data_IF_787266851033
#
_entry.id   IF_787266851033
#
_cell.length_a   1.000
_cell.length_b   1.000
_cell.length_c   1.000
_cell.angle_alpha   90.00
_cell.angle_beta   90.00
_cell.angle_gamma   90.00
#
_symmetry.space_group_name_H-M   'P 1'
#
loop_
_entity.id
_entity.type
_entity.pdbx_description
1 polymer ?
#
# COMPACT_ATOMS: atom_id res chain seq x y z
N UNK A 1 17.94 -1.88 -19.51
CA UNK A 1 17.86 -0.93 -18.74
C UNK A 1 17.16 0.32 -19.25
N UNK A 2 15.93 0.38 -18.83
CA UNK A 2 14.98 1.74 -19.52
C UNK A 2 15.56 2.91 -18.76
N UNK A 3 15.49 4.56 -19.55
CA UNK A 3 15.79 5.80 -18.73
C UNK A 3 15.38 6.23 -17.71
N UNK A 4 13.91 5.83 -17.50
CA UNK A 4 13.33 5.74 -16.34
C UNK A 4 13.73 5.30 -15.20
N UNK A 5 14.42 4.31 -15.42
CA UNK A 5 15.57 3.26 -14.40
C UNK A 5 16.28 3.98 -13.71
N UNK A 6 17.30 4.49 -14.82
CA UNK A 6 18.15 5.51 -14.13
C UNK A 6 17.88 6.43 -13.02
N UNK A 7 16.64 7.58 -13.80
CA UNK A 7 16.37 8.31 -12.77
C UNK A 7 15.57 8.31 -11.77
N UNK A 8 14.80 6.90 -11.62
CA UNK A 8 14.47 6.51 -10.37
C UNK A 8 15.50 6.54 -9.39
N UNK A 9 16.38 5.49 -9.93
CA UNK A 9 17.80 5.39 -9.02
C UNK A 9 18.50 6.78 -8.62
N UNK A 10 18.43 7.45 -9.60
CA UNK A 10 19.24 9.07 -8.85
C UNK A 10 18.47 9.42 -7.90
N UNK A 11 17.16 9.90 -8.11
CA UNK A 11 16.10 10.68 -7.41
C UNK A 11 16.12 9.92 -6.05
N UNK A 12 15.60 8.90 -6.17
CA UNK A 12 16.02 7.35 -4.75
C UNK A 12 17.21 7.68 -4.13
N UNK A 13 18.48 8.00 -4.77
CA UNK A 13 19.93 7.72 -4.00
C UNK A 13 19.55 9.20 -3.42
N UNK A 14 19.02 10.63 -3.94
CA UNK A 14 19.06 11.72 -3.66
C UNK A 14 18.58 11.88 -2.23
N UNK A 15 17.29 11.57 -2.43
CA UNK A 15 16.41 11.63 -1.08
C UNK A 15 16.41 10.57 0.43
N UNK A 16 16.72 9.22 0.00
CA UNK A 16 17.19 8.50 0.64
C UNK A 16 18.38 8.66 1.50
N UNK A 17 19.38 9.00 0.77
CA UNK A 17 20.77 9.08 1.20
C UNK A 17 20.97 10.21 1.74
N UNK A 18 20.28 11.33 1.93
CA UNK A 18 20.15 12.70 2.66
C UNK A 18 19.36 12.56 3.50
N UNK A 19 18.16 11.45 3.43
CA UNK A 19 16.99 11.60 4.52
C UNK A 19 16.67 12.35 5.72
N UNK A 20 18.17 11.88 6.28
CA UNK A 20 18.25 13.08 7.57
C UNK A 20 18.68 14.65 7.43
N UNK A 21 19.09 15.13 6.53
CA UNK A 21 19.51 16.95 5.92
C UNK A 21 17.84 17.15 5.57
N UNK A 22 17.14 16.33 4.84
CA UNK A 22 15.71 16.66 4.39
C UNK A 22 14.72 16.74 5.81
N UNK A 23 15.09 15.57 6.95
CA UNK A 23 13.73 15.95 7.94
C UNK A 23 14.21 16.87 9.11
N UNK A 24 15.89 17.71 9.26
CA UNK A 24 15.86 18.45 9.66
C UNK A 24 15.48 19.64 9.19
N UNK A 25 15.98 19.78 7.60
CA UNK A 25 15.58 20.99 7.48
C UNK A 25 13.17 21.43 7.08
N UNK A 26 12.71 19.81 7.20
CA UNK A 26 11.35 20.12 7.37
C UNK A 26 11.09 20.75 8.67
N UNK A 27 12.23 20.07 9.45
CA UNK A 27 11.64 20.29 11.23
C UNK A 27 11.33 21.80 11.74
N UNK A 28 12.93 22.50 10.94
CA UNK A 28 13.21 23.98 10.77
C UNK A 28 12.12 24.53 9.82
N UNK A 29 11.50 24.32 8.62
CA UNK A 29 10.56 24.93 7.69
C UNK A 29 9.44 24.90 8.53
N UNK A 30 8.75 23.49 8.86
CA UNK A 30 7.25 23.83 9.55
C UNK A 30 6.96 23.72 10.89
N UNK A 31 8.54 23.80 11.68
CA UNK A 31 8.39 24.47 12.87
C UNK A 31 7.96 22.87 14.01
N UNK A 32 7.66 22.40 13.27
CA UNK A 32 7.74 21.06 13.73
C UNK A 32 8.56 20.03 14.12
N UNK A 33 8.06 19.53 15.58
CA UNK A 33 9.62 18.70 16.36
C UNK A 33 9.50 17.23 15.70
N UNK A 34 8.08 16.76 15.13
CA UNK A 34 7.97 15.68 14.87
C UNK A 34 7.65 15.61 13.64
N UNK A 35 7.91 15.27 12.59
CA UNK A 35 7.45 14.65 10.62
C UNK A 35 6.40 13.95 10.77
N UNK A 36 5.52 14.20 10.24
CA UNK A 36 4.77 12.69 9.89
C UNK A 36 5.22 11.13 9.41
N UNK A 37 5.17 10.14 10.12
CA UNK A 37 5.74 8.84 9.88
C UNK A 37 6.16 8.49 8.41
N UNK A 38 5.33 8.91 7.10
CA UNK A 38 5.43 8.63 5.87
C UNK A 38 6.18 9.59 4.56
N UNK A 39 6.87 10.41 5.68
CA UNK A 39 8.06 11.65 5.18
C UNK A 39 9.46 11.02 6.06
N UNK A 40 9.27 10.17 7.46
CA UNK A 40 10.64 9.68 7.90
C UNK A 40 11.23 8.51 7.36
N UNK A 41 9.83 7.30 7.55
CA UNK A 41 10.28 6.07 7.36
C UNK A 41 10.73 5.84 5.81
N UNK A 42 9.84 6.55 4.54
CA UNK A 42 9.76 6.18 3.47
C UNK A 42 11.10 7.25 3.15
N UNK A 43 11.50 7.61 3.60
CA UNK A 43 12.95 8.73 2.80
C UNK A 43 13.87 7.66 3.45
N UNK A 44 13.94 7.34 4.63
CA UNK A 44 14.96 6.32 5.04
C UNK A 44 15.19 4.97 4.50
N UNK A 45 14.33 4.34 3.76
CA UNK A 45 14.79 2.81 2.99
C UNK A 45 15.42 3.72 2.39
N UNK A 46 16.84 2.90 1.86
CA UNK A 46 17.78 2.42 0.83
C UNK A 46 17.31 2.59 -0.28
N UNK A 47 17.90 3.29 -1.56
CA UNK A 47 16.77 2.66 -3.23
C UNK A 47 16.88 1.35 -3.59
N UNK A 48 17.82 0.57 -2.71
CA UNK A 48 17.95 -0.70 -3.02
C UNK A 48 16.68 -1.76 -2.57
N UNK A 49 15.91 -1.80 -1.54
CA UNK A 49 14.52 -1.52 -1.14
C UNK A 49 13.64 -0.96 -1.59
N UNK A 50 13.62 0.22 -2.18
CA UNK A 50 12.31 0.72 -2.58
C UNK A 50 12.28 -0.03 -4.13
N UNK A 51 13.72 -0.32 -4.77
CA UNK A 51 13.35 -0.51 -6.04
C UNK A 51 12.96 -2.24 -6.02
N UNK A 52 13.26 -3.14 -5.62
CA UNK A 52 13.18 -4.25 -4.83
C UNK A 52 12.07 -4.64 -4.35
N UNK A 53 11.10 -3.90 -3.51
CA UNK A 53 9.70 -4.03 -3.29
C UNK A 53 8.98 -3.69 -4.67
N UNK A 54 9.24 -2.43 -5.23
CA UNK A 54 8.30 -2.27 -6.17
C UNK A 54 8.21 -3.30 -7.25
N UNK A 55 9.60 -4.03 -7.70
CA UNK A 55 9.94 -4.66 -8.72
C UNK A 55 9.15 -6.55 -8.42
N UNK A 56 9.40 -6.37 -7.32
CA UNK A 56 9.09 -8.07 -6.74
C UNK A 56 7.73 -8.49 -5.94
N UNK A 57 7.98 -7.15 -5.21
CA UNK A 57 6.37 -6.78 -4.45
C UNK A 57 5.40 -6.69 -5.02
N UNK A 58 5.22 -5.25 -5.42
CA UNK A 58 4.16 -4.23 -6.14
C UNK A 58 3.82 -5.36 -7.77
N UNK A 59 5.03 -5.16 -8.72
CA UNK A 59 4.78 -5.60 -9.80
C UNK A 59 4.71 -7.13 -10.24
N UNK A 60 6.01 -8.06 -9.19
CA UNK A 60 5.76 -9.65 -9.16
C UNK A 60 4.88 -9.64 -8.32
N UNK A 61 4.29 -9.44 -7.53
CA UNK A 61 3.52 -9.99 -6.43
C UNK A 61 2.20 -9.54 -6.86
N UNK A 62 1.67 -8.95 -7.68
CA UNK A 62 0.40 -8.90 -8.61
C UNK A 62 -0.01 -9.88 -9.15
N UNK A 63 0.94 -10.62 -10.32
CA UNK A 63 0.95 -11.87 -10.75
C UNK A 63 0.22 -12.94 -9.83
N UNK A 64 0.59 -13.13 -8.94
CA UNK A 64 0.37 -14.37 -7.83
C UNK A 64 -0.88 -14.59 -7.27
N UNK A 65 -1.43 -13.48 -7.01
CA UNK A 65 -2.36 -12.72 -6.55
C UNK A 65 -3.47 -13.69 -6.87
N UNK A 66 -3.50 -14.07 -8.32
CA UNK A 66 -5.07 -15.02 -8.37
C UNK A 66 -4.92 -16.29 -8.07
N UNK A 67 -3.31 -16.93 -8.10
CA UNK A 67 -2.95 -17.78 -7.61
C UNK A 67 -3.24 -18.13 -6.14
N UNK A 68 -3.29 -16.90 -5.36
CA UNK A 68 -2.86 -17.05 -4.22
C UNK A 68 -4.60 -17.08 -3.57
N UNK A 69 -5.45 -16.39 -4.28
CA UNK A 69 -6.73 -16.34 -4.09
C UNK A 69 -7.09 -17.65 -4.01
N UNK A 70 -7.17 -18.44 -5.55
CA UNK A 70 -7.31 -19.86 -5.54
C UNK A 70 -6.93 -20.89 -4.19
N UNK A 71 -5.69 -20.39 -3.77
CA UNK A 71 -5.71 -21.39 -2.43
C UNK A 71 -6.46 -21.22 -1.13
N UNK A 72 -6.24 -19.68 -1.44
CA UNK A 72 -6.68 -19.46 -0.09
C UNK A 72 -8.66 -20.19 0.03
N UNK A 73 -9.46 -19.75 -1.48
CA UNK A 73 -10.70 -19.98 -1.40
C UNK A 73 -10.81 -21.72 -1.26
N UNK A 74 -9.82 -22.35 -1.86
CA UNK A 74 -9.93 -23.88 -1.38
C UNK A 74 -9.79 -24.29 0.20
N UNK A 75 -9.10 -23.49 0.41
CA UNK A 75 -8.97 -23.57 1.90
C UNK A 75 -9.81 -23.22 2.99
N UNK A 76 -11.26 -22.71 2.37
CA UNK A 76 -11.95 -21.96 2.77
C UNK A 76 -11.48 -20.85 3.84
N UNK A 77 -10.20 -20.26 3.87
CA UNK A 77 -10.09 -18.85 4.41
C UNK A 77 -11.13 -17.39 3.97
N UNK A 78 -11.53 -16.91 5.29
CA UNK A 78 -12.05 -15.91 4.66
C UNK A 78 -10.96 -14.70 4.95
N UNK A 79 -11.44 -14.06 3.50
CA UNK A 79 -10.46 -13.07 2.72
C UNK A 79 -12.00 -11.77 2.60
N UNK A 80 -11.50 -10.51 3.35
CA UNK A 80 -11.89 -9.28 3.51
C UNK A 80 -11.02 -8.59 2.29
N UNK A 81 -11.48 -7.99 1.39
CA UNK A 81 -10.84 -7.10 0.07
C UNK A 81 -10.89 -5.45 0.61
N UNK A 82 -10.45 -4.74 0.58
CA UNK A 82 -11.30 -3.27 0.92
C UNK A 82 -10.33 -2.48 0.01
N UNK A 83 -11.24 -1.29 -1.26
CA UNK A 83 -10.61 -0.40 -2.02
C UNK A 83 -11.40 0.27 -1.83
N UNK A 84 -10.55 1.58 -2.04
CA UNK A 84 -10.99 2.88 -2.35
C UNK A 84 -11.71 3.02 -3.82
N UNK A 85 -12.97 3.88 -3.74
CA UNK A 85 -13.96 4.03 -5.09
C UNK A 85 -12.82 4.86 -6.18
N UNK A 86 -12.13 5.58 -5.47
CA UNK A 86 -11.15 7.19 -6.27
C UNK A 86 -9.83 6.63 -6.41
N UNK A 87 -9.29 5.12 -6.25
CA UNK A 87 -8.27 4.61 -6.32
C UNK A 87 -7.77 4.73 -8.10
N UNK A 88 -6.35 5.58 -7.67
CA UNK A 88 -6.06 5.89 -9.36
C UNK A 88 -4.74 4.48 -9.48
N UNK A 89 -4.10 3.67 -8.78
CA UNK A 89 -3.32 2.43 -8.58
C UNK A 89 -3.52 1.50 -9.00
N UNK A 90 -5.44 1.32 -8.48
CA UNK A 90 -5.62 0.15 -8.68
C UNK A 90 -6.93 0.02 -9.13
N UNK A 91 -7.47 -0.14 -10.41
CA UNK A 91 -8.52 0.25 -11.14
C UNK A 91 -10.07 -0.20 -10.24
N UNK A 92 -10.95 0.14 -10.07
CA UNK A 92 -12.11 -0.53 -9.33
C UNK A 92 -12.78 -1.46 -10.18
N UNK A 93 -12.22 -1.75 -11.22
CA UNK A 93 -12.86 -2.92 -12.03
C UNK A 93 -11.78 -4.17 -11.55
N UNK A 94 -10.81 -4.06 -11.46
CA UNK A 94 -9.96 -5.16 -10.75
C UNK A 94 -10.77 -5.56 -9.45
N UNK A 95 -11.66 -4.92 -8.46
CA UNK A 95 -12.07 -5.65 -7.20
C UNK A 95 -13.44 -6.18 -7.76
N UNK A 96 -14.46 -5.95 -9.28
CA UNK A 96 -15.61 -6.25 -9.38
C UNK A 96 -14.84 -7.70 -10.18
N UNK A 97 -13.98 -7.93 -10.42
CA UNK A 97 -13.27 -8.74 -11.32
C UNK A 97 -13.34 -10.05 -10.13
N UNK A 98 -12.10 -9.80 -9.35
CA UNK A 98 -11.86 -10.38 -7.83
C UNK A 98 -13.08 -11.38 -7.61
N UNK A 99 -14.38 -10.19 -7.31
CA UNK A 99 -15.96 -10.56 -6.61
C UNK A 99 -16.43 -11.96 -7.49
N UNK A 100 -15.87 -11.28 -9.09
CA UNK A 100 -16.73 -12.13 -10.00
C UNK A 100 -16.14 -13.64 -10.16
N UNK A 101 -15.21 -13.59 -9.84
CA UNK A 101 -13.97 -15.18 -9.82
C UNK A 101 -14.14 -15.15 -8.38
N UNK A 102 -13.75 -15.09 -7.53
CA UNK A 102 -14.21 -15.59 -6.14
C UNK A 102 -15.12 -15.41 -5.28
N UNK A 103 -16.49 -15.88 -5.63
CA UNK A 103 -17.36 -15.01 -4.69
C UNK A 103 -17.33 -14.94 -3.72
N UNK A 104 -16.78 -15.98 -2.72
CA UNK A 104 -16.52 -16.07 -1.22
C UNK A 104 -15.29 -14.64 -0.54
N UNK A 105 -14.81 -14.25 -1.63
CA UNK A 105 -13.83 -12.81 -0.96
C UNK A 105 -14.90 -11.49 -0.83
N UNK A 106 -14.74 -11.25 0.65
CA UNK A 106 -15.90 -9.93 1.03
C UNK A 106 -14.77 -8.72 0.53
N UNK A 107 -16.28 -8.31 -0.84
CA UNK A 107 -15.13 -6.77 -1.34
C UNK A 107 -15.84 -6.27 -0.64
N UNK A 108 -15.23 -4.96 -0.03
CA UNK A 108 -16.09 -3.97 0.62
C UNK A 108 -15.17 -2.37 -0.26
N UNK A 109 -16.21 -1.69 -0.87
CA UNK A 109 -15.56 -0.60 -1.51
C UNK A 109 -15.79 0.72 -0.47
N UNK A 110 -15.31 1.87 -0.58
CA UNK A 110 -15.28 2.74 0.42
C UNK A 110 -15.04 4.03 -0.33
N UNK A 111 -15.88 4.90 -0.48
CA UNK A 111 -16.49 5.79 -0.73
C UNK A 111 -15.60 6.84 -0.73
N UNK A 112 -14.78 7.83 -1.82
CA UNK A 112 -14.37 9.19 -1.10
C UNK A 112 -13.06 8.91 -0.82
N UNK A 113 -12.45 7.59 -0.77
CA UNK A 113 -10.89 7.44 -0.27
C UNK A 113 -10.16 6.77 -1.66
N UNK A 114 -9.00 6.99 -1.94
CA UNK A 114 -7.86 6.27 -3.19
C UNK A 114 -6.95 5.36 -2.39
N UNK A 115 -6.17 4.77 -3.06
CA UNK A 115 -5.27 3.54 -2.17
C UNK A 115 -4.14 3.52 -0.95
N UNK A 116 -4.55 4.96 -0.30
CA UNK A 116 -3.52 5.54 0.38
C UNK A 116 -4.86 5.77 1.53
N UNK A 117 -5.65 7.18 1.66
CA UNK A 117 -6.62 7.19 2.43
C UNK A 117 -7.77 5.92 3.10
N UNK A 118 -7.72 5.24 2.22
CA UNK A 118 -8.80 4.14 2.33
C UNK A 118 -7.97 3.42 4.21
N UNK A 119 -7.21 3.70 3.86
CA UNK A 119 -6.62 3.24 5.33
C UNK A 119 -5.94 4.96 6.38
N UNK A 120 -5.26 4.99 6.08
CA UNK A 120 -4.58 6.77 6.52
C UNK A 120 -5.70 8.25 6.68
N UNK A 121 -6.80 7.79 6.27
CA UNK A 121 -7.49 8.86 7.03
C UNK A 121 -8.89 8.60 7.34
N UNK A 122 -8.64 7.06 8.03
CA UNK A 122 -9.76 6.40 8.35
C UNK A 122 -9.43 5.41 9.57
N UNK A 123 -7.89 5.61 10.17
CA UNK A 123 -7.22 5.01 10.97
C UNK A 123 -8.29 4.44 11.95
N UNK A 124 -9.11 4.92 12.42
CA UNK A 124 -9.78 4.77 13.58
C UNK A 124 -10.80 3.87 13.34
N UNK A 125 -11.75 3.95 12.46
CA UNK A 125 -12.80 3.08 11.67
C UNK A 125 -12.19 1.92 10.92
N UNK A 126 -10.54 1.87 10.55
CA UNK A 126 -9.98 0.60 9.73
C UNK A 126 -9.61 -0.35 10.97
N UNK A 127 -9.01 0.33 11.99
CA UNK A 127 -8.67 -0.01 13.25
C UNK A 127 -10.17 -0.92 13.97
N UNK A 128 -11.14 -0.89 13.82
CA UNK A 128 -11.73 -1.07 14.32
C UNK A 128 -12.71 -2.23 13.36
N UNK A 129 -12.98 -2.06 12.09
CA UNK A 129 -12.99 -3.12 11.21
C UNK A 129 -12.17 -3.99 10.89
N UNK A 130 -10.27 -4.01 11.20
CA UNK A 130 -9.78 -5.40 11.82
C UNK A 130 -9.68 -6.03 12.83
N UNK A 131 -10.48 -5.08 13.91
CA UNK A 131 -10.73 -6.10 15.29
C UNK A 131 -11.99 -6.85 14.80
N UNK A 132 -12.65 -6.44 13.86
CA UNK A 132 -13.92 -6.96 13.99
C UNK A 132 -13.82 -8.58 13.32
N UNK A 133 -13.17 -8.29 11.65
CA UNK A 133 -12.47 -9.13 11.26
C UNK A 133 -11.70 -10.47 11.93
N UNK A 134 -11.11 -9.95 12.98
CA UNK A 134 -10.43 -11.02 13.67
C UNK A 134 -11.34 -11.60 15.11
N UNK A 135 -11.99 -10.73 15.14
CA UNK A 135 -13.28 -11.31 16.45
C UNK A 135 -13.83 -12.43 15.82
N UNK A 136 -13.97 -12.08 14.71
CA UNK A 136 -14.81 -13.01 13.54
C UNK A 136 -13.98 -14.60 13.50
N UNK A 137 -13.08 -14.20 13.33
CA UNK A 137 -12.45 -15.51 12.68
C UNK A 137 -12.14 -16.77 14.21
N UNK A 138 -12.47 -16.01 15.40
CA UNK A 138 -12.92 -17.60 16.44
C UNK A 138 -14.01 -18.08 16.61
#
# INVERSE_FOLDING_TARGET
>A
MSWYEHLGQIVCFIICRSHRIWESFLRVLTWRRDLHFMITDLTRHTHHSAWHTMHNVICGGARFTDEFLEILSKMRVRIKLIQGNEDQLVPLECSYSIKKRFPEVDVKIISGTDHMTVVLNRTEEFTQELEGIWSSCN
#
